data_IF_816794923422
#
_entry.id   IF_816794923422
#
_cell.length_a   1.000
_cell.length_b   1.000
_cell.length_c   1.000
_cell.angle_alpha   90.00
_cell.angle_beta   90.00
_cell.angle_gamma   90.00
#
_symmetry.space_group_name_H-M   'P 1'
#
loop_
_entity.id
_entity.type
_entity.pdbx_description
1 polymer ?
#
# COMPACT_ATOMS: atom_id res chain seq x y z
N UNK A 1 19.01 -7.18 -38.52
CA UNK A 1 20.32 -7.06 -37.61
C UNK A 1 20.29 -7.69 -36.74
N UNK A 2 21.38 -8.48 -36.35
CA UNK A 2 21.81 -9.58 -35.77
C UNK A 2 21.56 -9.15 -34.61
N UNK A 3 20.62 -9.85 -33.40
CA UNK A 3 20.64 -9.41 -32.07
C UNK A 3 21.86 -9.74 -31.18
N UNK A 4 22.67 -9.02 -30.39
CA UNK A 4 23.78 -8.76 -29.63
C UNK A 4 23.95 -9.73 -28.87
N UNK A 5 25.01 -11.11 -28.87
CA UNK A 5 25.31 -11.57 -28.09
C UNK A 5 24.26 -11.92 -26.49
N UNK A 6 24.74 -10.87 -25.92
CA UNK A 6 24.05 -10.92 -24.66
C UNK A 6 22.69 -10.71 -24.87
N UNK A 7 22.00 -10.06 -25.21
CA UNK A 7 20.67 -10.28 -25.17
C UNK A 7 19.88 -11.13 -25.89
N UNK A 8 20.40 -11.90 -26.66
CA UNK A 8 20.13 -13.56 -26.62
C UNK A 8 20.19 -14.23 -25.67
N UNK A 9 21.62 -14.39 -24.73
CA UNK A 9 22.00 -15.11 -23.55
C UNK A 9 20.82 -14.43 -22.69
N UNK A 10 20.15 -13.00 -22.40
CA UNK A 10 19.33 -12.70 -21.16
C UNK A 10 18.03 -13.13 -21.18
N UNK A 11 17.68 -13.25 -23.14
CA UNK A 11 16.07 -13.77 -23.67
C UNK A 11 16.45 -14.98 -23.43
N UNK A 12 17.04 -16.09 -23.30
CA UNK A 12 17.54 -17.43 -23.27
C UNK A 12 17.00 -17.49 -21.93
N UNK A 13 17.69 -17.20 -21.00
CA UNK A 13 17.72 -17.17 -19.38
C UNK A 13 16.04 -16.28 -19.10
N UNK A 14 15.81 -15.79 -19.74
CA UNK A 14 13.92 -15.27 -19.28
C UNK A 14 12.84 -16.39 -19.69
N UNK A 15 13.45 -16.92 -20.78
CA UNK A 15 12.39 -18.20 -21.24
C UNK A 15 12.69 -19.24 -20.53
N UNK A 16 13.86 -19.85 -19.77
CA UNK A 16 14.17 -20.55 -19.15
C UNK A 16 13.21 -20.20 -17.84
N UNK A 17 13.60 -19.32 -16.89
CA UNK A 17 12.71 -18.50 -16.27
C UNK A 17 11.10 -19.01 -16.02
N UNK A 18 10.84 -18.60 -16.92
CA UNK A 18 9.05 -18.92 -17.80
C UNK A 18 9.04 -19.92 -17.64
N UNK A 19 9.67 -20.45 -18.11
CA UNK A 19 9.05 -22.46 -18.23
C UNK A 19 9.07 -22.90 -17.31
N UNK A 20 9.78 -22.55 -16.12
CA UNK A 20 10.13 -23.32 -14.65
C UNK A 20 9.43 -22.48 -13.82
N UNK A 21 8.91 -21.07 -14.56
CA UNK A 21 7.68 -20.97 -13.27
C UNK A 21 6.10 -21.66 -13.48
N UNK A 22 6.15 -21.67 -14.92
CA UNK A 22 5.01 -22.61 -15.97
C UNK A 22 4.73 -24.02 -14.68
N UNK A 23 5.75 -24.46 -14.66
CA UNK A 23 6.27 -25.73 -14.62
C UNK A 23 5.72 -25.85 -12.90
N UNK A 24 6.15 -24.84 -12.16
CA UNK A 24 5.95 -24.96 -10.82
C UNK A 24 4.33 -24.31 -10.11
N UNK A 25 4.16 -23.56 -11.25
CA UNK A 25 2.43 -23.41 -10.86
C UNK A 25 1.46 -24.39 -11.36
N UNK A 26 1.79 -25.15 -12.24
CA UNK A 26 1.18 -26.65 -12.83
C UNK A 26 1.27 -27.76 -11.71
N UNK A 27 2.30 -28.05 -11.32
CA UNK A 27 2.51 -28.68 -10.16
C UNK A 27 1.47 -27.91 -8.69
N UNK A 28 1.77 -26.82 -8.65
CA UNK A 28 0.79 -26.40 -7.15
C UNK A 28 -0.12 -26.66 -7.86
N UNK A 29 -0.97 -26.30 -8.81
CA UNK A 29 -2.15 -26.63 -9.06
C UNK A 29 -2.89 -27.86 -9.23
N UNK A 30 -1.81 -29.00 -9.36
CA UNK A 30 -2.11 -30.20 -9.07
C UNK A 30 -2.06 -30.63 -7.71
N UNK A 31 -1.00 -30.24 -6.82
CA UNK A 31 -0.83 -30.56 -5.63
C UNK A 31 -2.33 -30.04 -4.95
N UNK A 32 -3.04 -28.93 -5.35
CA UNK A 32 -4.25 -28.19 -4.47
C UNK A 32 -4.34 -28.74 -3.36
N UNK A 33 -5.34 -28.40 -2.48
CA UNK A 33 -5.62 -29.05 -1.01
C UNK A 33 -7.11 -28.12 -0.87
N UNK A 34 -7.05 -27.32 -1.33
CA UNK A 34 -8.57 -26.59 -1.44
C UNK A 34 -8.48 -25.32 -2.36
N UNK A 35 -10.00 -25.03 -2.23
CA UNK A 35 -10.45 -23.78 -3.54
C UNK A 35 -9.60 -22.49 -3.21
N UNK A 36 -8.44 -21.90 -1.92
CA UNK A 36 -8.09 -20.75 -1.99
C UNK A 36 -6.83 -21.56 -1.36
N UNK A 37 -5.67 -22.19 -2.13
CA UNK A 37 -4.76 -22.98 -1.89
C UNK A 37 -3.68 -21.87 -1.62
N UNK A 38 -2.81 -21.37 -0.62
CA UNK A 38 -1.54 -20.17 -0.96
C UNK A 38 -0.41 -20.67 -1.53
N UNK A 39 -0.42 -22.14 -1.63
CA UNK A 39 0.80 -22.37 -2.61
C UNK A 39 0.39 -22.08 -4.29
N UNK A 40 -0.91 -22.34 -4.12
CA UNK A 40 -1.23 -22.11 -5.78
C UNK A 40 -1.50 -20.54 -6.03
N UNK A 41 -1.46 -19.72 -5.28
CA UNK A 41 -1.23 -18.31 -5.32
C UNK A 41 -0.01 -17.97 -5.30
N UNK A 42 1.11 -18.32 -4.45
CA UNK A 42 2.47 -17.69 -4.46
C UNK A 42 3.02 -18.46 -5.68
N UNK A 43 2.85 -19.50 -6.46
CA UNK A 43 3.38 -19.72 -7.67
C UNK A 43 2.75 -19.02 -9.02
N UNK A 44 1.00 -18.61 -8.81
CA UNK A 44 0.30 -18.17 -9.72
C UNK A 44 1.64 -16.62 -9.93
N UNK A 45 1.79 -15.93 -8.68
CA UNK A 45 2.69 -14.48 -8.83
C UNK A 45 3.83 -14.86 -9.21
N UNK A 46 4.66 -15.82 -8.76
CA UNK A 46 5.75 -16.03 -9.99
C UNK A 46 6.09 -16.72 -11.39
N UNK A 47 5.04 -17.13 -11.83
CA UNK A 47 4.78 -17.40 -12.87
C UNK A 47 4.23 -16.00 -13.62
N UNK A 48 3.47 -14.85 -12.89
CA UNK A 48 3.26 -13.68 -13.65
C UNK A 48 4.18 -12.97 -13.81
N UNK A 49 5.15 -12.58 -12.84
CA UNK A 49 6.89 -11.85 -12.71
C UNK A 49 7.49 -12.74 -13.69
N UNK A 50 7.68 -14.05 -13.69
CA UNK A 50 8.26 -14.08 -14.72
C UNK A 50 7.89 -14.12 -16.54
N UNK A 51 6.60 -14.31 -16.78
CA UNK A 51 6.10 -14.16 -17.65
C UNK A 51 6.35 -12.48 -18.17
N UNK A 52 5.90 -11.30 -17.61
CA UNK A 52 5.98 -9.88 -17.53
C UNK A 52 7.68 -9.53 -17.69
N UNK A 53 8.63 -10.20 -16.94
CA UNK A 53 10.09 -10.19 -17.21
C UNK A 53 10.27 -10.85 -18.67
N UNK A 54 9.85 -11.62 -19.53
CA UNK A 54 10.15 -12.31 -20.65
C UNK A 54 9.46 -11.06 -21.41
N UNK A 55 8.60 -10.73 -21.00
CA UNK A 55 7.41 -9.88 -22.28
C UNK A 55 8.18 -8.55 -22.77
N UNK A 56 9.04 -8.12 -21.43
CA UNK A 56 9.84 -6.93 -21.35
C UNK A 56 10.98 -6.82 -22.00
N UNK A 57 11.69 -8.17 -21.57
CA UNK A 57 13.19 -8.30 -22.72
C UNK A 57 12.89 -8.73 -24.40
N UNK A 58 12.08 -9.20 -24.22
CA UNK A 58 11.53 -9.41 -25.77
C UNK A 58 10.96 -8.51 -26.52
N UNK A 59 10.29 -7.52 -25.79
CA UNK A 59 10.29 -5.97 -26.77
C UNK A 59 11.77 -5.15 -27.12
N UNK A 60 11.89 -5.29 -25.91
CA UNK A 60 13.66 -4.10 -25.89
C UNK A 60 14.41 -4.78 -26.67
N UNK A 61 14.15 -6.15 -27.21
CA UNK A 61 15.05 -6.97 -28.01
C UNK A 61 14.89 -6.61 -29.39
N UNK A 62 13.53 -7.34 -29.34
CA UNK A 62 12.57 -7.15 -30.71
C UNK A 62 11.82 -6.77 -31.50
N UNK A 63 11.21 -5.97 -30.37
CA UNK A 63 9.82 -4.83 -30.94
C UNK A 63 8.54 -5.78 -31.27
N UNK A 64 8.36 -7.04 -30.57
CA UNK A 64 8.07 -8.20 -30.68
C UNK A 64 6.97 -7.77 -29.14
N UNK A 65 5.59 -8.20 -29.07
CA UNK A 65 5.25 -8.70 -27.65
C UNK A 65 4.63 -10.20 -27.92
N UNK A 66 4.36 -10.54 -26.55
CA UNK A 66 3.51 -11.83 -26.46
C UNK A 66 2.06 -11.66 -26.27
N UNK A 67 1.15 -12.56 -26.76
CA UNK A 67 0.02 -12.26 -26.79
C UNK A 67 -0.97 -12.11 -25.29
N UNK A 68 -0.23 -12.23 -24.15
CA UNK A 68 -0.64 -12.37 -22.97
C UNK A 68 -1.46 -11.22 -22.43
N UNK A 69 -2.32 -10.60 -21.67
CA UNK A 69 -2.54 -10.16 -21.07
C UNK A 69 -2.65 -9.78 -19.66
N UNK A 70 -1.38 -9.20 -18.58
CA UNK A 70 -1.69 -9.15 -17.24
C UNK A 70 -2.81 -7.99 -17.17
N UNK A 71 -3.28 -8.52 -15.91
CA UNK A 71 -4.37 -7.32 -15.34
C UNK A 71 -3.36 -6.73 -14.55
N UNK A 72 -3.17 -5.07 -14.05
CA UNK A 72 -2.47 -4.14 -13.59
C UNK A 72 -2.74 -4.26 -12.08
N UNK A 73 -1.74 -4.60 -11.53
CA UNK A 73 -1.21 -5.09 -9.96
C UNK A 73 -2.25 -4.71 -8.95
N UNK A 74 -2.64 -5.51 -8.15
CA UNK A 74 -3.45 -5.71 -7.08
C UNK A 74 -2.35 -5.11 -6.21
N UNK A 75 -2.12 -4.28 -4.93
CA UNK A 75 -0.86 -3.77 -4.44
C UNK A 75 -0.06 -4.81 -3.94
N UNK A 76 1.33 -5.55 -4.10
CA UNK A 76 1.60 -6.54 -3.78
C UNK A 76 2.03 -6.31 -2.43
N UNK A 77 2.11 -7.06 -1.57
CA UNK A 77 2.48 -7.04 0.06
C UNK A 77 3.80 -7.18 -0.07
N UNK A 78 4.22 -5.77 0.26
CA UNK A 78 5.91 -5.76 -0.14
C UNK A 78 6.89 -6.62 1.08
N UNK A 79 5.92 -6.92 2.15
CA UNK A 79 6.86 -7.80 3.36
C UNK A 79 5.73 -9.01 3.82
N UNK A 80 5.70 -9.82 4.05
CA UNK A 80 5.03 -10.93 4.48
C UNK A 80 5.74 -11.87 5.55
N UNK A 81 6.01 -12.08 6.86
CA UNK A 81 6.51 -13.59 7.43
C UNK A 81 5.17 -14.13 7.86
N UNK A 82 5.74 -15.87 6.98
CA UNK A 82 4.76 -16.77 6.52
C UNK A 82 5.02 -17.94 8.25
N UNK A 83 5.73 -16.77 9.01
CA UNK A 83 5.90 -17.68 9.96
C UNK A 83 4.92 -17.31 11.36
N UNK A 84 4.84 -16.21 11.58
CA UNK A 84 4.60 -15.57 12.55
C UNK A 84 3.06 -15.95 13.00
N UNK A 85 3.29 -15.82 14.59
CA UNK A 85 2.11 -16.09 15.43
C UNK A 85 1.38 -15.08 15.90
N UNK A 86 0.23 -14.47 15.21
CA UNK A 86 -0.60 -13.77 14.89
C UNK A 86 -1.37 -13.79 16.40
N UNK A 87 -1.36 -13.91 17.39
CA UNK A 87 -2.10 -14.05 18.87
C UNK A 87 -3.11 -12.59 18.95
N UNK A 88 -2.20 -11.71 18.92
CA UNK A 88 -2.43 -9.91 18.96
C UNK A 88 -1.46 -9.86 18.04
N UNK A 89 -2.25 -8.55 17.29
CA UNK A 89 -1.36 -7.46 16.29
C UNK A 89 -1.48 -6.23 16.71
N UNK A 90 -0.70 -5.31 16.19
CA UNK A 90 -0.42 -3.98 16.12
C UNK A 90 -0.81 -3.68 14.69
N UNK A 91 -1.41 -2.61 14.44
CA UNK A 91 -1.72 -2.28 13.12
C UNK A 91 -1.04 -0.38 12.95
N UNK A 92 -0.39 0.14 12.18
CA UNK A 92 0.32 1.10 12.25
C UNK A 92 0.04 2.04 10.83
N UNK A 93 -0.73 3.14 10.98
CA UNK A 93 -0.85 3.38 9.47
C UNK A 93 -0.21 5.02 9.36
N UNK A 94 0.53 5.34 8.35
CA UNK A 94 0.73 6.31 8.18
C UNK A 94 0.55 6.68 6.71
N UNK A 95 0.21 7.78 6.78
CA UNK A 95 -0.57 8.74 5.53
C UNK A 95 0.13 10.15 5.10
N UNK A 96 0.47 10.25 4.39
CA UNK A 96 1.68 11.16 3.69
C UNK A 96 0.71 12.36 3.43
N UNK A 97 0.26 13.11 3.18
CA UNK A 97 -0.17 14.33 2.98
C UNK A 97 0.48 15.89 2.18
N UNK A 98 0.24 16.47 1.33
CA UNK A 98 0.96 17.78 0.84
C UNK A 98 -0.17 18.69 1.18
N UNK A 99 -0.12 20.14 1.99
CA UNK A 99 -1.22 21.03 2.21
C UNK A 99 -0.90 21.87 0.89
N UNK A 100 -1.96 21.50 -0.25
CA UNK A 100 -1.77 22.00 -1.18
C UNK A 100 -2.45 23.75 -1.34
N UNK A 101 -4.01 23.41 -0.58
CA UNK A 101 -4.46 24.78 -0.48
C UNK A 101 -5.00 24.67 0.65
N UNK A 102 -4.17 25.89 1.65
CA UNK A 102 -3.96 26.43 3.15
C UNK A 102 -5.59 27.07 3.77
N UNK A 103 -5.90 28.06 2.58
CA UNK A 103 -7.28 28.47 2.62
C UNK A 103 -8.36 27.24 2.77
N UNK A 104 -8.43 26.81 1.73
CA UNK A 104 -9.81 25.34 1.81
C UNK A 104 -9.88 24.71 3.04
N UNK A 105 -8.35 24.40 3.48
CA UNK A 105 -7.83 23.25 4.69
C UNK A 105 -8.70 24.01 5.82
N UNK A 106 -8.28 25.58 5.85
CA UNK A 106 -8.53 26.41 7.21
C UNK A 106 -10.64 26.31 7.16
N UNK A 107 -10.76 26.14 5.88
CA UNK A 107 -12.67 26.56 5.31
C UNK A 107 -13.05 24.93 6.33
N UNK A 108 -12.63 23.72 5.58
CA UNK A 108 -12.93 22.52 6.03
C UNK A 108 -12.64 22.25 7.28
N UNK A 109 -11.65 22.81 8.48
CA UNK A 109 -11.90 22.68 9.43
C UNK A 109 -12.33 23.31 10.17
N UNK A 110 -13.21 24.34 9.71
CA UNK A 110 -14.45 25.49 9.96
C UNK A 110 -15.31 24.82 10.47
N UNK A 111 -15.94 23.48 8.66
CA UNK A 111 -17.29 22.93 8.84
C UNK A 111 -16.72 22.03 9.52
N UNK A 112 -15.91 21.49 9.85
CA UNK A 112 -15.77 20.27 10.55
C UNK A 112 -15.77 20.61 12.19
N UNK A 113 -15.34 21.63 12.65
CA UNK A 113 -15.92 22.02 13.80
C UNK A 113 -17.48 22.56 14.06
N UNK A 114 -18.15 23.22 13.36
CA UNK A 114 -19.34 23.62 13.18
C UNK A 114 -20.15 22.26 13.50
N UNK A 115 -19.87 20.98 12.47
CA UNK A 115 -20.71 19.59 12.68
C UNK A 115 -20.54 19.18 14.29
N UNK A 116 -19.26 19.19 15.07
CA UNK A 116 -18.92 18.58 16.49
C UNK A 116 -19.37 19.77 17.40
N UNK A 117 -19.80 21.04 16.71
CA UNK A 117 -19.81 21.86 18.04
C UNK A 117 -21.65 23.28 17.32
N UNK A 118 -22.35 22.23 17.10
CA UNK A 118 -23.88 23.03 16.10
C UNK A 118 -24.36 24.10 17.16
N UNK A 119 -24.10 24.54 17.99
CA UNK A 119 -24.57 25.52 19.21
C UNK A 119 -23.85 26.41 19.12
N UNK A 120 -22.51 26.10 18.84
CA UNK A 120 -21.58 27.38 19.16
C UNK A 120 -21.63 28.33 17.69
N UNK A 121 -21.69 29.82 18.16
CA UNK A 121 -22.00 30.63 17.03
C UNK A 121 -20.83 30.35 15.76
N UNK A 122 -20.88 30.63 14.58
CA UNK A 122 -19.76 30.67 13.52
C UNK A 122 -18.53 31.25 13.55
N UNK A 123 -17.99 32.11 14.59
CA UNK A 123 -17.51 33.43 15.05
C UNK A 123 -16.43 32.25 16.01
N UNK A 124 -16.91 31.39 16.61
CA UNK A 124 -16.25 30.39 17.37
C UNK A 124 -15.59 29.18 16.75
N UNK A 125 -15.73 28.96 15.46
CA UNK A 125 -15.26 28.37 14.33
C UNK A 125 -14.11 28.86 13.95
N UNK A 126 -14.05 30.22 13.69
CA UNK A 126 -13.14 30.79 13.35
C UNK A 126 -11.98 31.27 14.44
N UNK A 127 -12.35 32.06 15.63
CA UNK A 127 -11.34 32.20 16.47
C UNK A 127 -10.41 30.42 16.73
N UNK A 128 -11.30 29.35 17.06
CA UNK A 128 -10.58 28.23 16.89
C UNK A 128 -9.51 27.70 15.61
N UNK A 129 -9.97 27.87 14.60
CA UNK A 129 -9.55 27.25 13.48
C UNK A 129 -8.98 28.42 13.13
N UNK A 130 -7.79 28.55 13.48
CA UNK A 130 -6.66 30.09 13.17
C UNK A 130 -5.77 30.02 12.01
N UNK A 131 -4.74 28.30 12.25
CA UNK A 131 -4.14 28.06 11.48
C UNK A 131 -4.06 26.52 10.69
N UNK A 132 -3.18 25.83 10.08
CA UNK A 132 -3.64 24.99 9.21
C UNK A 132 -3.40 22.99 10.21
N UNK A 133 -2.79 23.41 11.22
CA UNK A 133 -2.41 22.33 12.36
C UNK A 133 -3.74 22.39 12.96
N UNK A 134 -4.75 23.56 13.57
CA UNK A 134 -5.97 23.23 14.07
C UNK A 134 -7.07 23.04 12.96
N UNK A 135 -6.80 23.14 11.52
CA UNK A 135 -7.92 22.52 10.67
C UNK A 135 -7.83 21.33 10.56
N UNK A 136 -6.74 20.69 10.26
CA UNK A 136 -6.21 19.29 10.68
C UNK A 136 -7.13 18.32 11.76
N UNK A 137 -6.12 19.11 13.04
CA UNK A 137 -7.44 18.81 14.37
C UNK A 137 -8.62 18.48 14.12
N UNK A 138 -9.18 19.71 13.71
CA UNK A 138 -10.86 19.61 13.62
C UNK A 138 -11.05 18.82 13.18
N UNK A 139 -10.41 18.43 11.91
CA UNK A 139 -11.18 17.06 10.67
C UNK A 139 -10.88 15.92 11.33
N UNK A 140 -9.74 15.13 11.69
CA UNK A 140 -9.51 14.66 12.69
C UNK A 140 -10.22 14.03 13.82
N UNK A 141 -10.65 15.34 14.46
CA UNK A 141 -11.81 15.09 15.69
C UNK A 141 -13.24 14.62 14.97
N UNK A 142 -13.50 14.98 14.02
CA UNK A 142 -14.57 15.31 13.80
C UNK A 142 -14.86 13.38 12.71
N UNK A 143 -14.15 13.39 12.03
CA UNK A 143 -14.16 12.30 10.93
C UNK A 143 -13.25 10.75 11.53
N UNK A 144 -12.03 11.24 12.10
CA UNK A 144 -11.36 10.21 12.48
C UNK A 144 -10.31 10.22 11.11
N UNK A 145 -9.49 9.21 10.91
CA UNK A 145 -8.38 9.18 9.71
C UNK A 145 -9.21 8.51 8.62
N UNK A 146 -9.91 7.82 8.61
CA UNK A 146 -10.51 7.60 7.66
C UNK A 146 -11.26 8.76 6.40
N UNK A 147 -12.24 9.02 8.17
CA UNK A 147 -13.31 10.34 7.24
C UNK A 147 -12.17 11.75 6.79
N UNK A 148 -10.93 11.86 7.22
CA UNK A 148 -10.04 12.80 6.75
C UNK A 148 -10.09 12.60 5.14
N UNK A 149 -9.28 11.22 5.19
CA UNK A 149 -8.50 10.80 3.99
C UNK A 149 -9.67 11.03 3.30
N UNK A 150 -10.71 10.48 3.49
CA UNK A 150 -11.98 10.62 2.23
C UNK A 150 -12.33 11.79 1.78
N UNK A 151 -12.13 13.42 2.23
CA UNK A 151 -11.95 14.67 1.82
C UNK A 151 -10.89 15.05 2.04
N UNK A 152 -9.47 14.53 1.91
CA UNK A 152 -8.41 14.86 1.66
C UNK A 152 -8.34 15.82 0.32
N UNK A 153 -8.48 15.19 -0.57
CA UNK A 153 -8.45 16.45 -2.20
C UNK A 153 -8.99 17.40 -2.00
N UNK A 154 -11.02 17.45 -1.78
CA UNK A 154 -11.78 18.62 -1.08
C UNK A 154 -11.57 19.42 -0.08
N UNK A 155 -10.58 19.03 0.53
CA UNK A 155 -10.45 20.01 2.37
C UNK A 155 -8.77 20.95 1.49
N UNK A 156 -8.29 20.70 0.28
CA UNK A 156 -6.86 20.83 0.02
C UNK A 156 -5.71 20.43 0.87
N UNK A 157 -5.62 19.17 0.70
CA UNK A 157 -4.88 18.47 0.93
C UNK A 157 -4.47 17.60 -0.02
N UNK A 158 -3.31 17.53 -0.47
CA UNK A 158 -2.59 16.40 -2.00
C UNK A 158 -2.20 15.33 -1.39
N UNK A 159 -2.84 13.79 -1.32
CA UNK A 159 -2.34 12.51 -0.87
C UNK A 159 -0.83 12.22 -1.32
N UNK A 160 -0.04 11.90 -0.98
CA UNK A 160 1.34 11.63 -1.84
C UNK A 160 1.56 10.41 -1.30
N UNK A 161 1.18 8.96 -0.58
CA UNK A 161 1.12 8.20 -0.46
C UNK A 161 1.08 7.83 1.12
N UNK A 162 2.18 6.52 1.75
CA UNK A 162 1.62 5.42 2.99
C UNK A 162 2.30 4.27 3.17
N UNK A 163 2.17 3.92 4.09
CA UNK A 163 2.40 2.54 4.73
C UNK A 163 1.68 1.79 5.88
N UNK A 164 1.09 0.71 5.60
CA UNK A 164 0.46 0.07 6.58
C UNK A 164 1.67 -1.04 7.33
N UNK A 165 1.77 -1.00 8.56
CA UNK A 165 2.88 -2.05 8.86
C UNK A 165 1.70 -2.94 9.77
N UNK A 166 1.25 -3.79 9.79
CA UNK A 166 1.02 -4.97 10.51
C UNK A 166 2.34 -5.58 11.31
N UNK A 167 1.92 -6.30 12.78
CA UNK A 167 3.28 -6.55 13.62
C UNK A 167 2.58 -7.53 14.41
N UNK A 168 3.04 -8.56 14.44
CA UNK A 168 2.75 -9.77 15.54
C UNK A 168 3.34 -9.63 16.94
N UNK A 169 2.31 -9.40 18.04
CA UNK A 169 2.88 -9.01 19.61
C UNK A 169 2.84 -9.99 20.02
N UNK A 170 3.98 -10.30 21.13
CA UNK A 170 3.29 -11.18 22.19
C UNK A 170 3.35 -11.03 23.35
N UNK A 171 2.70 -11.71 23.94
CA UNK A 171 1.81 -11.04 25.30
C UNK A 171 2.52 -10.33 26.37
N UNK A 172 3.64 -10.10 26.34
CA UNK A 172 4.70 -8.77 26.98
C UNK A 172 4.67 -7.94 26.32
N UNK A 173 3.83 -7.81 25.31
CA UNK A 173 3.90 -6.48 24.60
C UNK A 173 2.50 -5.78 24.29
N UNK A 174 1.58 -6.80 24.80
CA UNK A 174 0.03 -6.07 24.79
C UNK A 174 0.16 -4.28 25.97
N UNK A 175 0.98 -4.17 27.37
CA UNK A 175 0.78 -3.17 27.50
C UNK A 175 1.03 -2.08 26.77
N UNK A 176 1.81 -2.19 26.05
CA UNK A 176 2.58 -1.28 25.27
C UNK A 176 1.43 -0.16 24.65
N UNK A 177 0.82 -1.26 23.72
CA UNK A 177 -0.70 -0.96 22.87
C UNK A 177 -1.37 0.52 23.32
N UNK A 178 -1.53 0.75 25.20
CA UNK A 178 -2.04 1.50 25.52
C UNK A 178 -1.38 2.82 26.33
N UNK A 179 0.01 2.76 26.37
CA UNK A 179 0.55 3.50 27.56
C UNK A 179 2.01 4.39 26.74
N UNK A 180 2.23 3.60 25.20
CA UNK A 180 3.20 4.14 24.30
C UNK A 180 3.45 3.13 23.10
N UNK A 181 2.02 3.83 22.36
CA UNK A 181 1.50 2.74 21.08
C UNK A 181 2.28 3.38 19.88
N UNK A 182 3.28 3.83 19.49
CA UNK A 182 4.27 4.16 18.84
C UNK A 182 5.58 4.04 19.41
N UNK A 183 5.94 3.22 20.46
CA UNK A 183 7.61 2.53 20.53
C UNK A 183 7.87 1.22 20.36
N UNK A 184 6.60 0.85 19.58
CA UNK A 184 5.93 -0.93 19.25
C UNK A 184 7.13 -0.53 17.88
N UNK A 185 7.11 0.37 17.42
CA UNK A 185 7.17 0.15 16.07
C UNK A 185 9.08 -0.62 15.64
N UNK A 186 8.89 -1.85 15.32
CA UNK A 186 9.80 -2.10 15.47
C UNK A 186 10.09 -3.70 14.60
N UNK A 187 10.77 -3.14 13.54
CA UNK A 187 11.24 -4.21 12.05
C UNK A 187 10.78 -5.72 12.27
N UNK A 188 11.79 -6.06 13.84
CA UNK A 188 11.72 -7.25 14.18
C UNK A 188 9.96 -8.12 14.37
N UNK A 189 9.08 -7.22 14.61
CA UNK A 189 8.02 -7.72 14.78
C UNK A 189 7.02 -7.52 13.59
N UNK A 190 7.50 -7.11 12.69
CA UNK A 190 7.31 -6.69 11.25
C UNK A 190 6.58 -8.39 10.73
N UNK A 191 5.27 -8.79 10.47
CA UNK A 191 4.45 -9.69 10.22
C UNK A 191 3.91 -9.13 8.30
N UNK A 192 3.87 -7.83 8.33
CA UNK A 192 3.14 -7.36 6.89
C UNK A 192 3.60 -6.51 7.07
N UNK A 193 4.09 -5.95 5.45
CA UNK A 193 4.15 -4.05 4.98
C UNK A 193 3.45 -3.89 3.94
N UNK A 194 2.39 -3.16 3.78
CA UNK A 194 1.76 -2.64 2.42
C UNK A 194 2.51 -1.20 2.29
N UNK A 195 3.25 -1.15 1.41
CA UNK A 195 3.00 0.40 0.98
C UNK A 195 1.84 1.14 -0.14
N UNK A 196 1.47 2.19 0.28
CA UNK A 196 1.20 2.69 -0.89
C UNK A 196 1.77 3.79 -1.29
N UNK A 197 1.86 3.60 -3.17
CA UNK A 197 2.49 4.71 -3.96
C UNK A 197 1.50 5.12 -4.63
N UNK A 198 1.03 6.31 -4.51
CA UNK A 198 0.48 7.48 -5.28
C UNK A 198 1.03 8.11 -6.54
N UNK A 199 1.03 7.59 -7.44
CA UNK A 199 1.98 8.08 -8.79
C UNK A 199 0.83 9.57 -9.42
N UNK A 200 1.57 10.46 -8.79
CA UNK A 200 1.06 11.77 -9.66
C UNK A 200 1.99 11.65 -11.01
N UNK A 201 0.64 12.11 -11.53
CA UNK A 201 1.03 12.11 -13.75
C UNK A 201 1.80 13.66 -13.36
N UNK A 202 3.30 13.42 -13.73
CA UNK A 202 4.00 14.72 -13.74
C UNK A 202 3.22 14.87 -15.69
#
# INVERSE_FOLDING_TARGET
MTMPPHDAERLQAALDDLTDALEAHLNACLARTGESDPVVQAAYNKLRIAADRYDDLLFDATEEVTPWEFPEEPPSLEYEDLDAEAGVVGVLVRRDYEIDDTDRLIVAGREAYGELYPQDPHESAVADVSHPGRALYQMLHAYGVDGLDERAEDAGLLPRGGTVWVQALGPADEETLTTDPFGVADEDLLAYRVDEIIHTDD
#
